data_IF_235872319681
#
_entry.id   IF_235872319681
#
_cell.length_a   1.000
_cell.length_b   1.000
_cell.length_c   1.000
_cell.angle_alpha   90.00
_cell.angle_beta   90.00
_cell.angle_gamma   90.00
#
_symmetry.space_group_name_H-M   'P 1'
#
loop_
_entity.id
_entity.type
_entity.pdbx_description
1 polymer ?
#
# COMPACT_ATOMS: atom_id res chain seq x y z
N UNK A 1 34.54 3.88 -4.99
CA UNK A 1 33.95 2.76 -4.83
C UNK A 1 32.43 3.12 -4.55
N UNK A 2 31.68 2.72 -5.57
CA UNK A 2 30.13 2.65 -5.11
C UNK A 2 29.68 1.83 -4.61
N UNK A 3 29.46 1.94 -3.47
CA UNK A 3 28.80 0.40 -3.02
C UNK A 3 27.20 0.37 -4.11
N UNK A 4 27.15 -0.76 -4.82
CA UNK A 4 26.08 -1.19 -5.21
C UNK A 4 25.32 -1.75 -3.99
N UNK A 5 24.41 -0.55 -3.94
CA UNK A 5 23.08 0.01 -3.25
C UNK A 5 22.51 -0.99 -3.88
N UNK A 6 21.99 -1.91 -2.90
CA UNK A 6 21.04 -3.40 -3.44
C UNK A 6 19.78 -2.59 -3.14
N UNK A 7 18.47 -2.81 -3.73
CA UNK A 7 17.78 -2.44 -3.94
C UNK A 7 16.91 -2.44 -2.43
N UNK A 8 16.44 -1.43 -1.45
CA UNK A 8 15.65 -2.15 -0.73
C UNK A 8 14.65 -3.00 -0.13
N UNK A 9 14.01 -4.00 0.24
CA UNK A 9 13.01 -4.67 0.37
C UNK A 9 11.84 -3.60 0.30
N UNK A 10 10.48 -3.63 -0.79
CA UNK A 10 9.45 -2.90 -0.88
C UNK A 10 8.76 -4.18 0.13
N UNK A 11 8.08 -2.81 1.37
CA UNK A 11 6.78 -3.90 1.76
C UNK A 11 5.73 -2.67 1.43
N UNK A 12 4.33 -3.10 0.81
CA UNK A 12 3.48 -2.55 0.22
C UNK A 12 2.00 -3.07 1.92
N UNK A 13 1.85 -1.91 2.76
CA UNK A 13 0.58 -1.83 3.32
C UNK A 13 -0.94 -1.62 2.87
N UNK A 14 -1.98 -2.92 2.24
CA UNK A 14 -2.67 -1.98 1.29
C UNK A 14 -3.80 -2.88 1.97
N UNK A 15 -5.54 -3.01 1.32
CA UNK A 15 -6.30 -3.03 1.71
C UNK A 15 -7.87 -1.83 2.12
N UNK A 16 -8.65 -2.47 2.21
CA UNK A 16 -10.10 -1.19 2.46
C UNK A 16 -9.65 -0.19 3.37
N UNK A 17 -10.55 0.49 3.13
CA UNK A 17 -10.85 2.10 4.36
C UNK A 17 -10.66 1.59 5.37
N UNK A 18 -10.50 2.28 6.25
CA UNK A 18 -11.11 2.63 7.42
C UNK A 18 -10.02 0.94 8.30
N UNK A 19 -9.15 0.74 7.91
CA UNK A 19 -8.02 -0.41 8.27
C UNK A 19 -6.74 -0.48 8.83
N UNK A 20 -6.58 0.80 9.42
CA UNK A 20 -5.52 1.15 10.27
C UNK A 20 -4.42 1.28 8.94
N UNK A 21 -3.78 1.31 7.78
CA UNK A 21 -2.98 1.28 7.08
C UNK A 21 -1.73 1.86 7.48
N UNK A 22 -2.06 3.17 6.96
CA UNK A 22 -1.03 4.85 7.67
C UNK A 22 -0.32 4.03 9.14
N UNK A 23 -1.28 3.96 9.96
CA UNK A 23 -0.81 3.50 11.49
C UNK A 23 0.25 2.50 12.05
N UNK A 24 0.09 1.03 10.46
CA UNK A 24 0.76 0.05 10.91
C UNK A 24 2.04 0.27 10.06
N UNK A 25 2.13 1.21 8.90
CA UNK A 25 2.87 1.85 7.75
C UNK A 25 4.07 2.68 8.97
N UNK A 26 3.23 3.70 9.95
CA UNK A 26 3.98 4.86 10.56
C UNK A 26 4.86 3.77 11.59
N UNK A 27 4.12 2.31 12.32
CA UNK A 27 4.47 1.81 13.70
C UNK A 27 5.52 1.35 13.12
N UNK A 28 5.52 0.05 11.78
CA UNK A 28 7.06 -0.12 10.85
C UNK A 28 8.04 0.70 10.59
N UNK A 29 8.27 1.79 10.20
CA UNK A 29 8.76 2.82 10.11
C UNK A 29 9.79 3.07 10.96
N UNK A 30 8.76 3.51 12.27
CA UNK A 30 9.66 3.54 13.92
C UNK A 30 10.12 2.32 13.99
N UNK A 31 9.80 1.03 14.16
CA UNK A 31 10.21 0.02 14.54
C UNK A 31 11.64 -0.33 13.82
N UNK A 32 11.74 0.04 12.92
CA UNK A 32 12.75 -0.58 11.76
C UNK A 32 13.70 0.57 11.40
N UNK A 33 13.46 2.14 11.84
CA UNK A 33 14.44 3.18 11.92
C UNK A 33 14.25 3.83 10.30
N UNK A 34 13.20 3.69 9.93
CA UNK A 34 13.20 3.91 8.09
C UNK A 34 11.71 4.90 8.15
N UNK A 35 11.85 5.06 7.24
CA UNK A 35 11.03 5.83 6.35
C UNK A 35 9.75 5.01 5.58
N UNK A 36 8.42 5.90 5.49
CA UNK A 36 7.54 5.02 4.77
C UNK A 36 6.84 5.95 3.82
N UNK A 37 6.54 5.83 2.57
CA UNK A 37 5.74 6.64 1.55
C UNK A 37 4.57 6.18 1.56
N UNK A 38 4.14 7.69 1.71
CA UNK A 38 2.42 8.80 2.13
C UNK A 38 1.88 7.65 0.89
N UNK A 39 0.26 7.85 1.48
CA UNK A 39 -0.20 7.27 -0.27
C UNK A 39 -0.98 8.50 -0.94
N UNK A 40 -0.44 8.71 -1.65
CA UNK A 40 -0.16 10.30 -2.91
C UNK A 40 -1.84 10.25 -3.07
N UNK A 41 -2.74 9.19 -3.13
CA UNK A 41 -4.42 10.02 -3.88
C UNK A 41 -5.02 10.68 -2.99
N UNK A 42 -4.38 10.38 -1.63
CA UNK A 42 -5.06 11.61 -0.27
C UNK A 42 -4.52 12.81 -0.81
N UNK A 43 -3.54 13.22 -0.87
CA UNK A 43 -2.99 14.36 -1.43
C UNK A 43 -3.44 14.91 -2.34
N UNK A 44 -3.51 14.32 -3.46
CA UNK A 44 -4.67 14.35 -4.45
C UNK A 44 -6.08 14.89 -4.81
N UNK A 45 -6.36 13.99 -3.69
CA UNK A 45 -7.99 14.97 -3.52
C UNK A 45 -8.12 15.88 -2.36
N UNK A 46 -7.06 16.27 -2.04
CA UNK A 46 -6.60 17.38 -0.69
C UNK A 46 -7.32 18.72 -1.38
N UNK A 47 -6.32 18.65 -2.92
CA UNK A 47 -6.00 19.70 -3.37
C UNK A 47 -7.21 19.94 -4.84
N UNK A 48 -7.70 18.72 -5.18
CA UNK A 48 -8.40 18.84 -6.63
C UNK A 48 -9.84 18.36 -6.31
N UNK A 49 -9.97 18.27 -4.71
CA UNK A 49 -11.62 17.75 -4.39
C UNK A 49 -11.24 16.30 -4.22
N UNK A 50 -12.60 15.56 -3.68
CA UNK A 50 -13.09 14.47 -3.25
C UNK A 50 -13.13 13.45 -4.25
N UNK A 51 -14.16 14.17 -5.11
CA UNK A 51 -14.50 13.80 -6.42
C UNK A 51 -13.59 13.80 -7.24
N UNK A 52 -13.42 12.46 -8.28
CA UNK A 52 -11.80 12.34 -8.96
C UNK A 52 -12.74 11.12 -10.11
N UNK A 53 -12.19 11.65 -11.39
CA UNK A 53 -12.63 10.71 -12.66
C UNK A 53 -11.52 9.82 -12.68
N UNK A 54 -11.80 9.00 -14.00
CA UNK A 54 -10.85 7.92 -14.30
C UNK A 54 -9.96 8.46 -14.79
N UNK A 55 -9.74 9.61 -15.54
CA UNK A 55 -8.32 9.92 -16.14
C UNK A 55 -7.46 10.51 -14.99
N UNK A 56 -8.17 11.03 -13.97
CA UNK A 56 -7.20 11.06 -12.25
C UNK A 56 -6.33 10.10 -12.04
N UNK A 57 -6.74 8.84 -12.12
CA UNK A 57 -5.97 7.43 -11.75
C UNK A 57 -5.16 7.36 -12.74
N UNK A 58 -4.65 8.17 -14.15
CA UNK A 58 -3.39 7.77 -14.29
C UNK A 58 -2.37 9.40 -13.67
N UNK A 59 -2.76 10.52 -13.30
CA UNK A 59 -1.98 10.93 -12.84
C UNK A 59 -1.37 10.82 -11.11
N UNK A 60 -2.61 10.22 -10.78
CA UNK A 60 -2.53 9.40 -9.27
C UNK A 60 -1.17 8.80 -9.34
N UNK A 61 -1.49 7.52 -10.33
CA UNK A 61 -0.40 6.58 -10.70
C UNK A 61 0.81 7.49 -11.09
N UNK A 62 1.38 8.38 -11.85
CA UNK A 62 2.33 9.10 -11.88
C UNK A 62 3.20 9.65 -10.62
N UNK A 63 2.01 10.24 -10.10
CA UNK A 63 2.36 10.94 -8.64
C UNK A 63 2.96 9.87 -7.80
N UNK A 64 1.72 8.72 -7.53
CA UNK A 64 2.78 7.57 -6.28
C UNK A 64 4.36 6.81 -6.83
N UNK A 65 4.55 6.76 -8.40
CA UNK A 65 5.63 6.74 -8.76
C UNK A 65 6.65 7.34 -9.24
N UNK A 66 6.55 8.88 -8.95
CA UNK A 66 7.88 10.01 -8.46
C UNK A 66 7.98 9.33 -7.09
N UNK A 67 6.88 9.42 -6.28
CA UNK A 67 7.00 9.33 -4.82
C UNK A 67 7.69 8.54 -4.25
N UNK A 68 7.23 7.26 -4.74
CA UNK A 68 8.07 5.94 -4.13
C UNK A 68 9.65 6.10 -4.59
N UNK A 69 9.57 6.55 -5.96
CA UNK A 69 11.10 6.63 -6.56
C UNK A 69 11.87 7.72 -5.74
N UNK A 70 11.46 8.88 -5.46
CA UNK A 70 12.19 9.72 -4.37
C UNK A 70 12.68 8.84 -2.75
N UNK A 71 11.66 8.00 -2.11
CA UNK A 71 11.89 7.72 -1.14
C UNK A 71 13.33 6.46 -1.37
N UNK A 72 12.79 5.72 -2.64
CA UNK A 72 13.61 4.45 -2.47
C UNK A 72 15.29 5.12 -2.60
N UNK A 73 15.32 6.38 -3.29
CA UNK A 73 16.68 7.29 -3.10
C UNK A 73 17.15 7.29 -1.65
N UNK A 74 16.59 7.26 -0.89
CA UNK A 74 17.45 7.64 0.69
C UNK A 74 17.19 6.45 1.47
N UNK A 75 15.98 5.40 1.18
CA UNK A 75 16.11 4.55 1.90
C UNK A 75 17.33 2.77 1.08
N UNK A 76 18.01 2.20 2.32
CA UNK A 76 19.03 1.51 1.74
C UNK A 76 18.51 -0.09 1.67
N UNK A 77 17.54 -0.24 3.32
CA UNK A 77 17.11 -1.70 3.58
C UNK A 77 16.10 -1.94 3.90
N UNK A 78 14.73 -1.28 4.05
CA UNK A 78 13.44 -1.56 4.47
C UNK A 78 12.71 -0.16 3.37
N UNK A 79 11.63 -0.30 2.35
CA UNK A 79 11.24 0.71 2.07
C UNK A 79 9.40 0.53 2.63
N UNK A 80 8.70 1.13 3.06
CA UNK A 80 7.31 0.77 3.72
C UNK A 80 6.79 1.63 2.84
N UNK A 81 5.40 1.34 1.79
CA UNK A 81 4.67 1.86 1.36
C UNK A 81 3.13 1.47 1.92
N UNK A 82 2.57 3.08 2.39
CA UNK A 82 1.20 3.27 3.10
C UNK A 82 0.80 3.29 1.19
N UNK A 83 -0.03 2.55 0.97
CA UNK A 83 -0.39 1.87 -0.44
C UNK A 83 0.66 2.19 -1.50
N UNK A 84 0.17 1.39 -2.57
CA UNK A 84 1.13 1.48 -4.22
C UNK A 84 0.39 1.57 -5.12
N UNK A 85 0.66 0.97 -6.21
CA UNK A 85 0.06 1.16 -7.54
C UNK A 85 -1.37 -0.24 -7.49
N UNK A 86 -0.94 -0.84 -6.71
CA UNK A 86 -2.54 -1.93 -6.85
C UNK A 86 -3.52 -1.40 -6.20
N UNK A 87 -3.25 -0.35 -5.21
CA UNK A 87 -4.87 0.20 -4.68
C UNK A 87 -5.25 1.06 -6.07
N UNK A 88 -4.84 1.72 -6.14
CA UNK A 88 -5.34 2.19 -8.01
C UNK A 88 -5.73 1.66 -9.10
N UNK A 89 -4.98 0.49 -8.90
CA UNK A 89 -5.68 -0.76 -10.11
C UNK A 89 -7.11 -1.32 -9.08
N UNK A 90 -7.17 -1.44 -8.23
CA UNK A 90 -8.39 -1.64 -7.35
C UNK A 90 -9.78 -0.53 -7.41
N UNK A 91 -9.46 0.49 -7.36
CA UNK A 91 -10.39 1.27 -7.57
C UNK A 91 -10.81 1.67 -9.02
N UNK A 92 -9.79 1.29 -9.57
CA UNK A 92 -10.06 1.08 -11.26
C UNK A 92 -11.09 -0.08 -11.72
N UNK A 93 -10.86 -0.77 -11.40
CA UNK A 93 -11.48 -1.71 -11.62
C UNK A 93 -13.27 -1.65 -10.74
N UNK A 94 -13.13 -1.17 -9.12
CA UNK A 94 -14.32 -0.98 -8.35
C UNK A 94 -15.33 -0.22 -8.94
N UNK A 95 -15.13 1.04 -9.02
CA UNK A 95 -15.34 1.97 -9.32
C UNK A 95 -15.84 2.13 -11.01
N UNK A 96 -14.68 1.73 -11.86
CA UNK A 96 -15.05 2.04 -12.95
C UNK A 96 -15.33 0.80 -14.13
N UNK A 97 -15.08 -0.41 -13.39
CA UNK A 97 -15.81 -1.82 -14.08
C UNK A 97 -14.28 -2.09 -15.31
N UNK A 98 -12.92 -1.00 -14.74
CA UNK A 98 -12.09 -0.74 -16.34
C UNK A 98 -10.76 -0.37 -15.32
N UNK A 99 -9.88 -1.01 -15.90
CA UNK A 99 -8.63 -0.21 -15.54
C UNK A 99 -7.46 0.25 -16.81
N UNK A 100 -7.25 1.41 -16.66
CA UNK A 100 -6.04 1.88 -17.99
C UNK A 100 -5.06 0.77 -18.23
N UNK A 101 -4.75 0.66 -19.17
CA UNK A 101 -3.58 -0.74 -19.15
C UNK A 101 -2.10 0.34 -19.10
N UNK A 102 -2.15 1.17 -18.88
CA UNK A 102 -0.88 1.95 -18.74
C UNK A 102 -0.37 1.71 -16.97
N UNK A 103 -1.97 1.89 -16.05
CA UNK A 103 -1.96 1.43 -14.45
C UNK A 103 -1.51 0.12 -14.29
N UNK A 104 -1.89 -0.98 -15.15
CA UNK A 104 -1.51 -2.42 -15.28
C UNK A 104 -0.17 -2.18 -15.43
N UNK A 105 0.38 -1.84 -16.35
CA UNK A 105 1.43 -2.03 -16.69
C UNK A 105 2.70 -1.71 -15.81
N UNK A 106 2.36 -0.72 -14.91
CA UNK A 106 3.82 0.01 -14.32
C UNK A 106 2.90 -0.79 -12.80
N UNK A 107 1.55 -1.47 -12.46
CA UNK A 107 1.62 -1.83 -11.47
C UNK A 107 2.62 -2.98 -10.80
N UNK A 108 2.16 -3.96 -12.32
CA UNK A 108 3.23 -5.08 -12.72
C UNK A 108 4.69 -4.94 -12.61
N UNK A 109 4.85 -3.80 -12.92
CA UNK A 109 6.57 -3.28 -13.26
C UNK A 109 6.93 -3.14 -11.60
N UNK A 110 5.67 -2.83 -10.98
CA UNK A 110 6.78 -2.44 -9.58
C UNK A 110 5.91 -3.33 -8.76
N UNK A 111 6.24 -4.65 -8.64
CA UNK A 111 5.76 -5.61 -7.87
C UNK A 111 6.73 -5.56 -6.22
N UNK A 112 6.35 -5.03 -5.37
CA UNK A 112 6.98 -5.28 -3.77
C UNK A 112 7.24 -7.02 -3.86
N UNK A 113 7.63 -6.89 -2.65
CA UNK A 113 8.60 -8.25 -2.07
C UNK A 113 7.78 -8.99 -1.08
N UNK A 114 6.54 -7.83 -0.96
CA UNK A 114 5.69 -8.81 0.21
C UNK A 114 4.03 -7.52 0.32
N UNK A 115 3.34 -7.94 -0.04
CA UNK A 115 2.26 -7.09 0.66
C UNK A 115 1.58 -7.83 1.73
N UNK A 116 1.41 -6.38 2.67
CA UNK A 116 0.40 -6.77 4.30
C UNK A 116 -0.98 -6.21 3.63
N UNK A 117 -1.75 -7.37 3.50
CA UNK A 117 -3.32 -6.65 3.80
C UNK A 117 -4.13 -6.68 4.92
N UNK A 118 -4.78 -5.75 5.17
CA UNK A 118 -5.24 -5.27 6.02
C UNK A 118 -6.58 -5.87 5.85
N UNK A 119 -7.28 -6.42 7.12
CA UNK A 119 -8.56 -6.70 7.14
C UNK A 119 -9.12 -6.00 8.03
N UNK A 120 -10.64 -5.29 7.36
CA UNK A 120 -11.72 -5.07 7.59
C UNK A 120 -12.33 -5.02 8.60
N UNK A 121 -11.52 -5.60 9.87
CA UNK A 121 -12.48 -5.87 11.12
C UNK A 121 -12.01 -4.84 12.18
N UNK A 122 -11.65 -3.42 12.20
CA UNK A 122 -12.14 -2.29 12.89
C UNK A 122 -12.67 -1.58 12.46
N UNK A 123 -13.70 -0.63 13.54
CA UNK A 123 -14.54 0.05 13.58
C UNK A 123 -14.43 1.19 12.14
N UNK A 124 -14.91 1.61 11.65
CA UNK A 124 -15.22 2.38 10.33
C UNK A 124 -14.81 3.52 11.31
N UNK A 125 -14.14 5.03 10.82
CA UNK A 125 -13.95 5.64 11.22
C UNK A 125 -13.92 7.06 9.95
N UNK A 126 -15.16 7.74 10.40
CA UNK A 126 -15.45 8.91 9.40
C UNK A 126 -14.34 9.46 9.22
N UNK A 127 -13.93 9.93 7.69
CA UNK A 127 -13.02 10.53 7.22
C UNK A 127 -14.17 11.35 5.32
N UNK A 128 -13.77 12.79 5.65
CA UNK A 128 -13.99 13.05 3.99
C UNK A 128 -13.93 12.69 2.52
N UNK A 129 -12.60 12.13 2.83
CA UNK A 129 -12.35 11.32 1.37
C UNK A 129 -13.01 9.61 1.55
N UNK A 130 -13.41 9.30 2.50
CA UNK A 130 -14.16 7.67 2.10
C UNK A 130 -15.30 7.33 1.67
N UNK A 131 -15.41 6.71 0.51
CA UNK A 131 -16.26 6.49 0.23
C UNK A 131 -17.48 5.16 0.09
N UNK A 132 -16.80 4.36 1.07
CA UNK A 132 -17.24 2.92 1.13
C UNK A 132 -17.49 1.80 2.10
N UNK A 133 -18.01 2.82 3.52
CA UNK A 133 -18.29 2.24 4.18
C UNK A 133 -18.90 0.73 5.08
N UNK A 134 -19.75 -0.01 4.15
CA UNK A 134 -20.34 -1.06 3.89
C UNK A 134 -20.14 -2.33 2.98
N UNK A 135 -19.61 -2.03 2.36
CA UNK A 135 -18.89 -2.53 1.52
C UNK A 135 -17.58 -2.85 1.46
N UNK A 136 -17.37 -2.91 2.73
CA UNK A 136 -16.00 -2.95 2.88
C UNK A 136 -15.11 -4.36 3.02
N UNK A 137 -16.04 -5.36 3.14
CA UNK A 137 -15.48 -7.11 3.28
C UNK A 137 -15.68 -7.42 1.93
N UNK A 138 -16.44 -6.66 0.90
CA UNK A 138 -16.18 -7.20 -0.66
C UNK A 138 -15.44 -6.89 -1.13
N UNK A 139 -15.15 -5.39 -0.83
CA UNK A 139 -13.59 -5.04 -1.12
C UNK A 139 -12.95 -5.37 -0.54
N UNK A 140 -12.51 -6.17 0.44
CA UNK A 140 -11.12 -7.11 0.48
C UNK A 140 -11.06 -7.99 0.09
N UNK A 141 -12.25 -8.72 -0.58
CA UNK A 141 -11.98 -9.95 -1.15
C UNK A 141 -11.79 -9.42 -2.74
N UNK A 142 -12.13 -8.53 -3.14
CA UNK A 142 -11.48 -8.22 -4.32
C UNK A 142 -10.05 -8.12 -4.22
N UNK A 143 -9.73 -6.91 -3.18
CA UNK A 143 -8.01 -7.19 -2.90
C UNK A 143 -7.77 -8.43 -3.09
N UNK A 144 -8.16 -9.29 -2.22
CA UNK A 144 -7.32 -10.81 -1.92
C UNK A 144 -7.48 -11.46 -3.79
N UNK A 145 -8.40 -11.45 -4.20
CA UNK A 145 -8.48 -11.71 -6.18
C UNK A 145 -7.53 -10.73 -6.86
N UNK A 146 -7.21 -9.54 -7.00
CA UNK A 146 -6.45 -8.44 -7.59
C UNK A 146 -4.71 -9.10 -6.81
N UNK A 147 -4.74 -9.35 -5.92
CA UNK A 147 -2.91 -9.41 -5.30
C UNK A 147 -2.72 -11.10 -5.54
N UNK A 148 -3.62 -11.46 -5.92
CA UNK A 148 -3.34 -13.36 -6.33
C UNK A 148 -2.22 -13.31 -7.77
N UNK A 149 -2.49 -12.23 -8.54
CA UNK A 149 -2.01 -12.21 -9.91
C UNK A 149 -0.92 -11.20 -9.95
N UNK A 150 -0.20 -10.78 -8.67
CA UNK A 150 0.99 -10.40 -8.25
C UNK A 150 2.19 -11.25 -8.37
N UNK A 151 1.79 -12.62 -7.92
CA UNK A 151 2.44 -13.71 -7.38
C UNK A 151 3.35 -13.35 -6.59
N UNK A 152 3.43 -12.51 -5.42
CA UNK A 152 3.97 -12.42 -4.87
C UNK A 152 2.92 -12.09 -2.92
N UNK A 153 4.09 -12.49 -2.38
CA UNK A 153 3.58 -13.24 -1.06
C UNK A 153 2.49 -11.92 -0.19
N UNK A 154 1.54 -12.72 0.13
CA UNK A 154 0.26 -11.91 0.76
C UNK A 154 0.51 -12.25 2.08
N UNK A 155 0.44 -11.75 3.24
CA UNK A 155 0.08 -11.84 4.68
C UNK A 155 -0.98 -11.02 4.97
N UNK A 156 -2.19 -12.01 5.14
CA UNK A 156 -3.76 -10.84 5.93
C UNK A 156 -2.69 -10.42 7.49
N UNK A 157 -3.19 -9.31 8.13
CA UNK A 157 -2.68 -8.58 8.64
C UNK A 157 -4.52 -8.06 9.74
N UNK A 158 -4.52 -8.51 11.09
CA UNK A 158 -5.97 -8.30 12.09
C UNK A 158 -5.90 -8.36 12.91
N UNK A 159 -6.82 -7.87 13.63
CA UNK A 159 -7.23 -7.27 15.08
C UNK A 159 -7.03 -6.07 15.58
N UNK A 160 -6.14 -5.72 16.93
CA UNK A 160 -5.87 -4.50 17.00
C UNK A 160 -4.41 -3.87 16.76
N UNK A 161 -4.61 -2.36 17.09
CA UNK A 161 -3.27 -1.84 16.75
C UNK A 161 -1.60 -2.73 16.77
N UNK A 162 -1.76 -3.24 17.98
CA UNK A 162 -0.71 -4.41 19.12
C UNK A 162 -0.50 -5.57 18.30
N UNK A 163 -1.59 -5.78 17.68
CA UNK A 163 -1.95 -7.77 17.26
C UNK A 163 -1.66 -7.62 15.44
N UNK A 164 -1.80 -6.05 14.62
CA UNK A 164 -1.48 -5.61 13.78
C UNK A 164 0.23 -5.61 13.31
N UNK A 165 0.73 -4.82 14.84
CA UNK A 165 2.10 -4.56 14.24
C UNK A 165 3.01 -6.07 14.65
N UNK A 166 2.58 -6.85 15.34
CA UNK A 166 3.63 -7.72 15.76
C UNK A 166 3.25 -8.85 14.76
N UNK A 167 2.27 -9.30 14.18
CA UNK A 167 2.18 -10.16 12.76
C UNK A 167 2.91 -9.44 11.80
N UNK A 168 2.57 -7.92 11.40
CA UNK A 168 3.59 -7.67 10.57
C UNK A 168 5.32 -7.58 10.75
N UNK A 169 5.81 -7.60 11.65
CA UNK A 169 6.74 -7.58 12.22
C UNK A 169 7.76 -9.13 12.34
N UNK A 170 7.15 -9.94 12.87
CA UNK A 170 7.28 -11.00 12.90
C UNK A 170 7.34 -11.89 11.32
N UNK A 171 6.10 -11.32 10.63
CA UNK A 171 5.96 -11.93 9.18
C UNK A 171 7.39 -11.38 8.23
N UNK A 172 7.73 -9.88 8.41
CA UNK A 172 9.17 -9.29 8.25
C UNK A 172 10.37 -9.88 8.59
N UNK A 173 10.13 -10.02 9.73
CA UNK A 173 11.78 -10.88 10.03
C UNK A 173 11.70 -11.76 9.63
N UNK A 174 10.93 -13.00 9.56
CA UNK A 174 10.79 -14.37 8.81
C UNK A 174 11.00 -14.57 7.42
N UNK A 175 10.85 -13.70 6.78
CA UNK A 175 10.65 -13.40 5.50
C UNK A 175 12.16 -12.58 5.31
N UNK A 176 12.95 -12.21 5.63
CA UNK A 176 13.74 -10.95 5.43
C UNK A 176 14.71 -10.91 6.89
N UNK A 177 15.27 -12.25 7.05
CA UNK A 177 16.12 -11.78 8.64
C UNK A 177 17.20 -10.80 8.28
N UNK A 178 17.51 -10.25 7.73
CA UNK A 178 18.40 -9.09 7.18
C UNK A 178 17.76 -7.55 7.71
N UNK A 179 16.61 -8.02 7.88
CA UNK A 179 15.62 -6.87 8.89
C UNK A 179 15.78 -7.23 10.07
N UNK A 180 16.32 -8.42 10.80
CA UNK A 180 15.99 -8.14 12.04
C UNK A 180 17.18 -7.51 13.05
N UNK A 181 16.62 -7.05 14.20
CA UNK A 181 17.43 -6.51 14.85
C UNK A 181 18.49 -6.90 16.13
#
# INVERSE_FOLDING_TARGET
>A
MEKDNEKPIKVVVTGPESTGKSTLCSALAKYYKTDYVPEYAREYLIENGREYIKEDLIKITEGQIKLEEQYQKQISNLLVCDTSLEVIRVWSEWKYNSCDPFILEQANARTPDLFLLMTPDLPWQPDPLRENPDDRQEIFAYYKKVLTEYHVKVVEVYGDEKSRKEIAINSLNDLFPTLSQ
#
